data_IF_752820323799
#
_entry.id   IF_752820323799
#
_cell.length_a   1.000
_cell.length_b   1.000
_cell.length_c   1.000
_cell.angle_alpha   90.00
_cell.angle_beta   90.00
_cell.angle_gamma   90.00
#
_symmetry.space_group_name_H-M   'P 1'
#
loop_
_entity.id
_entity.type
_entity.pdbx_description
1 polymer ?
#
# COMPACT_ATOMS: atom_id res chain seq x y z
N UNK A 1 -23.73 1.95 -11.95
CA UNK A 1 -22.42 1.51 -12.15
C UNK A 1 -22.08 0.69 -10.50
N UNK A 2 -22.28 -0.65 -10.28
CA UNK A 2 -22.28 -1.12 -8.66
C UNK A 2 -20.25 -1.06 -8.98
N UNK A 3 -19.95 -0.35 -8.29
CA UNK A 3 -18.25 -0.93 -7.98
C UNK A 3 -18.42 -2.12 -7.43
N UNK A 4 -17.66 -2.98 -7.92
CA UNK A 4 -17.47 -4.38 -7.39
C UNK A 4 -16.42 -3.97 -6.01
N UNK A 5 -16.65 -5.08 -4.60
CA UNK A 5 -15.56 -4.74 -3.70
C UNK A 5 -14.74 -4.42 -3.66
N UNK A 6 -14.11 -5.71 -5.08
CA UNK A 6 -12.91 -5.83 -5.33
C UNK A 6 -11.84 -3.82 -5.76
N UNK A 7 -12.99 -3.81 -6.35
CA UNK A 7 -12.37 -1.88 -7.23
C UNK A 7 -12.61 -1.40 -5.73
N UNK A 8 -12.88 -1.59 -4.41
CA UNK A 8 -12.97 -0.67 -3.42
C UNK A 8 -11.74 -0.46 -2.78
N UNK A 9 -11.15 -1.89 -2.94
CA UNK A 9 -9.92 -1.63 -2.35
C UNK A 9 -8.82 -1.48 -3.22
N UNK A 10 -8.90 -1.68 -4.65
CA UNK A 10 -7.91 -0.44 -5.50
C UNK A 10 -8.45 0.85 -5.26
N UNK A 11 -9.29 1.52 -5.55
CA UNK A 11 -9.54 2.70 -5.08
C UNK A 11 -9.16 3.52 -4.18
N UNK A 12 -9.39 2.50 -2.91
CA UNK A 12 -8.12 3.05 -1.57
C UNK A 12 -6.91 2.99 -1.95
N UNK A 13 -6.13 2.01 -2.20
CA UNK A 13 -5.00 1.84 -2.37
C UNK A 13 -4.20 2.76 -2.78
N UNK A 14 -5.30 3.16 -4.16
CA UNK A 14 -4.63 4.28 -5.14
C UNK A 14 -4.84 5.80 -4.80
N UNK A 15 -5.69 5.83 -3.92
CA UNK A 15 -6.06 7.73 -3.08
C UNK A 15 -4.70 7.76 -2.00
N UNK A 16 -4.65 6.36 -1.24
CA UNK A 16 -3.66 6.74 -0.18
C UNK A 16 -2.19 6.61 -1.25
N UNK A 17 -1.35 6.32 -2.58
CA UNK A 17 -0.78 7.30 -2.71
C UNK A 17 -0.44 8.67 -3.69
N UNK A 18 -1.77 8.69 -3.75
CA UNK A 18 -1.99 10.69 -4.51
C UNK A 18 -1.42 11.03 -2.94
N UNK A 19 -2.17 11.03 -1.74
CA UNK A 19 -2.02 11.83 -0.62
C UNK A 19 -0.67 11.28 -0.22
N UNK A 20 0.39 10.55 -0.66
CA UNK A 20 1.67 10.92 -0.66
C UNK A 20 2.84 11.25 -1.42
N UNK A 21 1.81 11.52 -2.80
CA UNK A 21 2.72 12.07 -4.11
C UNK A 21 2.07 13.79 -3.60
N UNK A 22 0.89 13.96 -3.30
CA UNK A 22 0.54 15.57 -3.20
C UNK A 22 1.39 15.89 -1.43
N UNK A 23 1.05 15.09 -1.26
CA UNK A 23 2.53 15.51 0.63
C UNK A 23 4.22 16.22 -0.31
N UNK A 24 4.59 15.36 -1.10
CA UNK A 24 6.18 15.50 -1.46
C UNK A 24 5.83 16.61 -2.35
N UNK A 25 4.72 16.81 -3.35
CA UNK A 25 4.64 18.05 -3.89
C UNK A 25 4.82 19.29 -3.49
N UNK A 26 4.01 19.47 -2.31
CA UNK A 26 3.89 20.18 -1.16
C UNK A 26 5.38 20.47 -0.66
N UNK A 27 5.74 19.59 -0.21
CA UNK A 27 7.09 19.90 0.37
C UNK A 27 8.26 20.28 -0.22
N UNK A 28 8.12 20.22 -1.24
CA UNK A 28 9.05 20.57 -2.80
C UNK A 28 8.19 22.13 -2.99
N UNK A 29 7.29 22.61 -3.35
CA UNK A 29 6.73 24.21 -3.10
C UNK A 29 7.18 24.67 -2.00
N UNK A 30 7.20 24.23 -0.89
CA UNK A 30 7.58 24.78 0.29
C UNK A 30 9.41 25.11 0.15
N UNK A 31 9.83 24.43 -0.56
CA UNK A 31 11.22 24.54 0.01
C UNK A 31 11.74 25.44 -1.65
N UNK A 32 11.03 25.52 -2.63
CA UNK A 32 11.32 26.10 -3.61
C UNK A 32 10.67 27.69 -3.33
N UNK A 33 9.66 27.66 -2.25
CA UNK A 33 9.33 29.40 -2.08
C UNK A 33 10.36 29.80 -1.23
N UNK A 34 10.88 28.85 -0.13
CA UNK A 34 11.53 29.34 0.96
C UNK A 34 13.14 29.28 0.10
N UNK A 35 13.55 28.92 -0.85
CA UNK A 35 14.57 29.45 -1.99
C UNK A 35 14.51 30.94 -2.54
N UNK A 36 13.34 30.98 -3.23
CA UNK A 36 12.95 31.81 -3.68
C UNK A 36 12.74 33.37 -2.77
N UNK A 37 11.92 32.90 -1.62
CA UNK A 37 12.74 34.18 -0.63
C UNK A 37 13.55 34.32 -0.09
N UNK A 38 14.35 33.32 -0.10
CA UNK A 38 16.03 33.56 0.69
C UNK A 38 16.88 34.56 -1.00
N UNK A 39 16.26 34.27 -2.24
CA UNK A 39 16.80 34.39 -2.99
C UNK A 39 16.60 36.43 -3.03
N UNK A 40 15.52 36.73 -2.65
CA UNK A 40 14.64 37.95 -2.65
C UNK A 40 15.26 38.59 -1.99
N UNK A 41 15.28 38.22 -0.23
CA UNK A 41 16.07 38.69 0.75
C UNK A 41 17.15 39.29 0.43
N UNK A 42 18.07 38.39 -0.25
CA UNK A 42 19.38 38.53 -0.61
C UNK A 42 19.81 40.13 -1.91
N UNK A 43 19.04 40.03 -2.37
CA UNK A 43 18.51 40.95 -3.61
C UNK A 43 17.92 42.41 -3.01
N UNK A 44 17.34 42.27 -2.24
CA UNK A 44 15.92 43.55 -1.30
C UNK A 44 17.43 44.75 -0.81
N UNK A 45 18.36 44.34 -0.36
CA UNK A 45 18.75 44.92 0.79
C UNK A 45 18.63 45.59 2.16
N UNK A 46 16.98 44.78 2.33
CA UNK A 46 16.56 45.58 3.53
C UNK A 46 16.74 44.71 4.50
N UNK A 47 17.63 44.91 5.49
CA UNK A 47 18.02 44.05 6.53
C UNK A 47 17.28 43.68 7.21
N UNK A 48 16.17 44.73 8.10
CA UNK A 48 15.25 44.14 9.19
C UNK A 48 14.34 43.74 8.66
N UNK A 49 13.68 43.77 7.28
CA UNK A 49 12.51 43.27 6.63
C UNK A 49 13.46 41.34 6.19
N UNK A 50 14.74 41.31 5.81
CA UNK A 50 14.95 40.34 5.54
C UNK A 50 15.31 39.77 6.66
N UNK A 51 15.62 40.11 8.00
CA UNK A 51 16.13 39.42 8.97
C UNK A 51 14.05 38.36 9.86
N UNK A 52 13.53 39.36 10.14
CA UNK A 52 11.86 39.38 10.05
C UNK A 52 12.19 37.91 9.44
N UNK A 53 11.17 38.38 8.16
CA UNK A 53 11.50 36.73 6.73
C UNK A 53 12.12 35.73 7.25
N UNK A 54 13.24 35.99 7.23
CA UNK A 54 14.06 34.71 7.97
C UNK A 54 14.16 33.90 9.13
N UNK A 55 13.26 34.78 10.20
CA UNK A 55 12.73 34.34 11.32
C UNK A 55 11.99 33.72 11.04
N UNK A 56 11.08 34.11 10.50
CA UNK A 56 9.54 33.55 10.25
C UNK A 56 9.68 32.02 9.65
N UNK A 57 10.64 32.68 8.13
CA UNK A 57 11.08 31.00 7.57
C UNK A 57 12.23 30.22 7.79
N UNK A 58 12.82 30.57 8.96
CA UNK A 58 13.54 29.53 9.71
C UNK A 58 12.51 28.52 10.93
N UNK A 59 11.46 29.60 11.29
CA UNK A 59 10.58 29.00 12.47
C UNK A 59 9.74 27.88 11.78
N UNK A 60 9.04 28.05 10.48
CA UNK A 60 8.17 27.64 9.97
C UNK A 60 9.49 25.88 9.05
N UNK A 61 10.44 26.59 8.64
CA UNK A 61 11.08 25.79 8.49
C UNK A 61 12.00 24.93 9.42
N UNK A 62 12.03 25.31 10.86
CA UNK A 62 12.90 24.26 11.81
C UNK A 62 11.51 23.74 12.42
N UNK A 63 10.03 23.61 12.10
CA UNK A 63 9.30 23.37 11.89
C UNK A 63 8.71 22.03 11.21
N UNK A 64 8.73 22.21 10.20
CA UNK A 64 8.86 21.22 8.76
C UNK A 64 10.30 20.46 8.69
N UNK A 65 11.55 20.58 8.68
CA UNK A 65 12.68 20.25 8.73
C UNK A 65 12.41 19.35 10.11
N UNK A 66 12.44 19.58 11.37
CA UNK A 66 12.07 18.44 12.33
C UNK A 66 11.35 17.40 12.05
N UNK A 67 10.05 17.97 11.66
CA UNK A 67 8.86 17.20 11.02
C UNK A 67 9.72 16.11 10.04
N UNK A 68 10.53 16.76 8.98
CA UNK A 68 10.88 15.85 7.67
C UNK A 68 12.30 15.65 7.58
N UNK A 69 13.36 16.14 8.53
CA UNK A 69 14.98 15.69 8.46
C UNK A 69 15.36 14.61 9.23
N UNK A 70 13.85 14.51 9.79
CA UNK A 70 14.04 12.50 10.11
C UNK A 70 14.22 11.86 8.79
N UNK A 71 13.15 12.04 8.11
CA UNK A 71 12.96 11.31 6.37
C UNK A 71 13.78 12.04 5.61
N UNK A 72 14.72 13.20 5.46
CA UNK A 72 15.35 13.75 3.97
C UNK A 72 16.45 13.40 3.87
N UNK A 73 17.29 13.82 4.84
CA UNK A 73 18.85 13.16 4.85
C UNK A 73 19.24 11.43 4.06
N UNK A 74 18.09 11.10 3.61
CA UNK A 74 18.30 9.26 2.69
C UNK A 74 18.20 9.60 1.45
N UNK A 75 18.47 10.78 1.13
CA UNK A 75 17.73 10.61 -0.62
C UNK A 75 18.52 11.64 -1.37
N UNK A 76 19.76 11.95 -1.20
CA UNK A 76 20.52 12.55 -2.22
C UNK A 76 21.74 11.36 -2.74
N UNK A 77 21.43 10.79 -4.03
CA UNK A 77 21.98 9.54 -4.64
C UNK A 77 22.94 10.78 -5.78
N UNK A 78 23.70 10.35 -6.22
CA UNK A 78 24.84 10.87 -7.62
C UNK A 78 23.68 11.19 -9.02
N UNK A 79 24.18 11.87 -9.46
CA UNK A 79 23.52 12.49 -10.72
C UNK A 79 23.40 10.86 -12.02
N UNK A 80 24.93 10.17 -11.69
CA UNK A 80 25.35 8.73 -12.09
C UNK A 80 23.81 7.91 -11.95
N UNK A 81 22.86 7.76 -10.55
CA UNK A 81 22.38 6.60 -10.68
C UNK A 81 20.83 7.29 -10.83
N UNK A 82 20.51 8.62 -11.47
CA UNK A 82 19.63 8.76 -11.88
C UNK A 82 19.39 8.67 -13.37
N UNK A 83 20.58 9.05 -13.84
CA UNK A 83 21.18 8.69 -15.34
C UNK A 83 21.29 7.56 -15.44
N UNK A 84 22.03 6.60 -14.74
CA UNK A 84 21.65 4.94 -14.99
C UNK A 84 20.67 4.09 -14.96
N UNK A 85 19.11 4.95 -14.74
CA UNK A 85 17.64 4.69 -14.31
C UNK A 85 16.74 5.13 -15.59
N UNK A 86 17.74 5.94 -15.99
CA UNK A 86 17.13 6.72 -17.68
C UNK A 86 17.03 5.87 -18.81
N UNK A 87 19.01 5.53 -18.50
CA UNK A 87 19.35 4.64 -19.81
C UNK A 87 18.67 2.78 -19.42
N UNK A 88 18.51 2.65 -18.11
CA UNK A 88 17.75 1.38 -17.76
C UNK A 88 16.00 0.99 -18.09
N UNK A 89 15.61 1.81 -18.48
CA UNK A 89 14.34 2.43 -18.87
C UNK A 89 14.45 2.09 -20.45
N UNK A 90 15.22 1.82 -21.67
CA UNK A 90 15.40 1.19 -22.59
C UNK A 90 15.97 -0.01 -23.22
N UNK A 91 15.93 -0.87 -22.38
CA UNK A 91 15.96 -1.94 -22.71
C UNK A 91 17.18 -2.89 -22.25
N UNK A 92 16.65 -4.33 -21.94
CA UNK A 92 17.39 -4.92 -21.14
C UNK A 92 17.78 -5.50 -19.70
N UNK A 93 16.73 -6.11 -19.07
CA UNK A 93 17.10 -6.58 -17.86
C UNK A 93 17.99 -7.69 -17.61
N UNK A 94 19.22 -7.07 -17.10
CA UNK A 94 20.30 -8.36 -16.37
C UNK A 94 20.16 -7.81 -14.59
N UNK A 95 20.04 -8.54 -13.72
CA UNK A 95 20.51 -9.00 -11.99
C UNK A 95 19.19 -8.84 -11.56
N UNK A 96 19.53 -9.62 -10.50
CA UNK A 96 18.63 -9.79 -9.12
C UNK A 96 17.93 -8.31 -8.35
N UNK A 97 18.04 -7.29 -8.73
CA UNK A 97 18.34 -5.75 -8.50
C UNK A 97 16.91 -5.63 -9.32
N UNK A 98 16.06 -6.41 -10.63
CA UNK A 98 14.99 -6.10 -11.10
C UNK A 98 13.77 -6.60 -9.90
N UNK A 99 13.95 -8.03 -9.35
CA UNK A 99 12.91 -8.52 -8.98
C UNK A 99 12.14 -7.68 -7.71
N UNK A 100 12.59 -6.72 -7.47
CA UNK A 100 12.07 -5.75 -6.41
C UNK A 100 11.07 -4.92 -7.19
N UNK A 101 11.45 -4.16 -7.89
CA UNK A 101 10.96 -3.60 -8.89
C UNK A 101 9.99 -4.25 -10.09
N UNK A 102 9.76 -5.24 -10.43
CA UNK A 102 9.23 -5.78 -11.16
C UNK A 102 7.93 -6.62 -10.29
N UNK A 103 8.16 -6.53 -9.05
CA UNK A 103 6.95 -7.18 -7.98
C UNK A 103 6.52 -5.77 -7.68
N UNK A 104 7.02 -5.05 -7.39
CA UNK A 104 6.28 -3.44 -7.04
C UNK A 104 5.45 -3.15 -8.55
N UNK A 105 5.98 -3.22 -9.80
CA UNK A 105 5.29 -2.73 -10.89
C UNK A 105 3.90 -3.71 -10.55
N UNK A 106 3.93 -4.85 -10.76
CA UNK A 106 3.13 -5.81 -10.86
C UNK A 106 1.94 -5.21 -9.72
N UNK A 107 2.29 -4.79 -8.24
CA UNK A 107 1.47 -4.35 -7.49
C UNK A 107 0.97 -3.13 -7.71
N UNK A 108 1.44 -2.56 -8.76
CA UNK A 108 1.57 -1.00 -8.81
C UNK A 108 -0.36 -1.42 -10.18
N UNK A 109 0.38 -1.78 -10.90
CA UNK A 109 -1.11 -2.50 -12.11
C UNK A 109 -2.00 -3.05 -11.42
N UNK A 110 -1.50 -4.24 -10.38
CA UNK A 110 -2.65 -4.79 -9.84
C UNK A 110 -4.03 -3.21 -8.99
N UNK A 111 -3.21 -2.69 -8.40
CA UNK A 111 -3.86 -1.73 -7.62
C UNK A 111 -4.74 -0.63 -8.21
N UNK A 112 -4.08 -0.19 -9.59
CA UNK A 112 -4.59 0.25 -10.48
C UNK A 112 -5.70 -0.57 -11.68
N UNK A 113 -6.31 -2.01 -11.60
CA UNK A 113 -7.26 -2.55 -11.78
C UNK A 113 -6.30 -2.93 -13.32
N UNK A 114 -5.64 -2.73 -13.92
CA UNK A 114 -4.74 -3.47 -14.65
C UNK A 114 -4.18 -5.16 -14.88
N UNK A 115 -4.70 -5.61 -14.40
CA UNK A 115 -4.68 -7.44 -14.37
C UNK A 115 -4.06 -7.58 -15.13
N UNK A 116 -4.50 -7.56 -16.03
CA UNK A 116 -2.89 -8.69 -17.26
C UNK A 116 -1.68 -7.70 -17.33
N UNK A 117 -1.49 -6.38 -17.03
CA UNK A 117 0.08 -6.58 -17.03
C UNK A 117 0.54 -6.83 -15.41
N UNK A 118 -0.31 -6.84 -14.43
CA UNK A 118 0.36 -7.23 -13.40
C UNK A 118 0.68 -8.81 -13.38
N UNK A 119 0.06 -9.71 -14.34
CA UNK A 119 0.31 -11.27 -14.58
C UNK A 119 1.59 -11.20 -15.64
N UNK A 120 1.80 -10.52 -16.53
CA UNK A 120 2.84 -10.00 -17.30
C UNK A 120 4.23 -9.81 -16.75
N UNK A 121 4.17 -8.65 -15.27
CA UNK A 121 5.25 -8.31 -14.85
C UNK A 121 5.40 -9.53 -13.83
N UNK A 122 4.59 -10.24 -13.02
CA UNK A 122 4.57 -11.62 -12.47
C UNK A 122 5.28 -12.91 -12.86
N UNK A 123 5.17 -12.87 -14.42
CA UNK A 123 5.41 -14.07 -15.09
C UNK A 123 6.98 -13.35 -15.21
N UNK A 124 7.27 -12.29 -15.81
CA UNK A 124 8.73 -11.82 -15.79
C UNK A 124 9.51 -12.21 -14.47
N UNK A 125 9.14 -12.08 -13.16
CA UNK A 125 9.36 -11.85 -12.21
C UNK A 125 9.43 -13.38 -11.76
N UNK A 126 8.61 -14.37 -12.20
CA UNK A 126 9.22 -15.81 -12.27
C UNK A 126 9.90 -17.00 -12.81
N UNK A 127 10.65 -15.78 -14.13
CA UNK A 127 11.17 -16.39 -15.02
C UNK A 127 12.59 -15.62 -14.34
N UNK A 128 13.13 -15.33 -13.17
CA UNK A 128 14.24 -14.64 -12.68
C UNK A 128 14.69 -16.46 -12.10
N UNK A 129 16.23 -16.50 -12.24
CA UNK A 129 16.71 -17.56 -11.33
C UNK A 129 16.84 -17.59 -10.02
N UNK A 130 17.39 -16.31 -9.48
CA UNK A 130 17.78 -16.48 -8.02
C UNK A 130 16.57 -15.65 -7.62
N UNK A 131 15.60 -15.81 -6.51
CA UNK A 131 14.97 -15.23 -6.19
C UNK A 131 14.78 -15.50 -4.48
N UNK A 132 14.65 -14.33 -3.45
CA UNK A 132 14.30 -14.28 -2.24
C UNK A 132 13.23 -15.02 -2.57
N UNK A 133 12.88 -15.87 -1.31
CA UNK A 133 11.55 -16.52 -0.72
C UNK A 133 10.37 -15.91 -0.36
N UNK A 134 11.10 -14.87 0.45
CA UNK A 134 9.55 -13.58 0.59
C UNK A 134 9.51 -13.01 -0.16
N UNK A 135 10.52 -12.79 -1.28
CA UNK A 135 10.20 -12.14 -2.57
C UNK A 135 8.48 -13.23 -3.17
N UNK A 136 9.24 -14.33 -3.27
CA UNK A 136 7.85 -15.33 -4.38
C UNK A 136 6.89 -15.24 -3.46
N UNK A 137 7.22 -15.39 -1.68
CA UNK A 137 5.52 -15.37 -1.64
C UNK A 137 5.03 -14.59 -1.59
N UNK A 138 5.25 -13.01 -1.84
CA UNK A 138 4.81 -12.01 -1.40
C UNK A 138 4.21 -11.63 -3.48
N UNK A 139 4.88 -11.99 -4.22
CA UNK A 139 4.42 -12.51 -5.83
C UNK A 139 3.37 -13.22 -6.03
N UNK A 140 3.08 -14.35 -5.07
CA UNK A 140 2.00 -15.56 -5.20
C UNK A 140 0.54 -14.88 -4.91
N UNK A 141 0.93 -13.87 -3.47
CA UNK A 141 -0.02 -13.12 -2.49
C UNK A 141 -0.80 -12.22 -3.70
N UNK A 142 0.31 -11.80 -4.35
CA UNK A 142 -0.11 -10.56 -5.21
C UNK A 142 -0.92 -11.05 -6.62
N UNK A 143 -0.54 -12.38 -6.84
CA UNK A 143 -1.51 -13.54 -7.86
C UNK A 143 -2.37 -13.66 -7.18
N UNK A 144 -2.70 -14.33 -6.52
CA UNK A 144 -3.77 -14.86 -5.88
C UNK A 144 -4.98 -13.97 -5.61
N UNK A 145 -4.52 -13.03 -4.99
CA UNK A 145 -5.20 -11.86 -5.00
C UNK A 145 -5.97 -11.21 -6.70
N UNK A 146 -4.99 -10.68 -7.32
CA UNK A 146 -5.30 -10.91 -9.08
C UNK A 146 -6.45 -12.02 -9.40
N UNK A 147 -6.70 -13.15 -9.32
CA UNK A 147 -7.71 -14.33 -9.12
C UNK A 147 -8.89 -14.35 -8.63
N UNK A 148 -8.81 -13.16 -7.35
CA UNK A 148 -10.31 -13.00 -6.57
C UNK A 148 -10.60 -11.75 -7.56
N UNK A 149 -9.79 -10.98 -7.64
CA UNK A 149 -10.81 -9.70 -8.41
C UNK A 149 -10.93 -9.99 -9.62
N UNK A 150 -11.22 -11.34 -10.28
CA UNK A 150 -12.07 -12.16 -11.78
C UNK A 150 -12.84 -13.38 -11.13
N UNK A 151 -13.27 -13.06 -9.91
CA UNK A 151 -14.16 -13.91 -9.39
C UNK A 151 -13.62 -15.29 -9.18
N UNK A 152 -12.04 -15.64 -9.44
CA UNK A 152 -11.75 -17.20 -9.76
C UNK A 152 -11.06 -17.67 -8.72
N UNK A 153 -11.83 -17.77 -7.29
CA UNK A 153 -11.67 -17.54 -5.89
C UNK A 153 -11.20 -18.79 -5.56
N UNK A 154 -11.22 -20.30 -6.67
CA UNK A 154 -10.66 -21.64 -6.73
C UNK A 154 -9.41 -21.81 -6.73
N UNK A 155 -9.01 -20.81 -8.02
CA UNK A 155 -7.95 -20.57 -8.03
C UNK A 155 -6.54 -20.14 -7.67
N UNK A 156 -6.95 -18.93 -6.78
CA UNK A 156 -7.12 -18.04 -5.96
C UNK A 156 -6.34 -18.71 -4.21
N UNK A 157 -7.64 -19.93 -3.89
CA UNK A 157 -6.94 -20.67 -2.96
C UNK A 157 -6.11 -22.04 -3.15
N UNK A 158 -6.11 -22.38 -4.63
CA UNK A 158 -4.86 -23.18 -4.93
C UNK A 158 -3.38 -22.95 -4.87
N UNK A 159 -3.16 -21.34 -5.25
CA UNK A 159 -1.96 -20.69 -5.12
C UNK A 159 -1.91 -20.92 -3.20
N UNK A 160 -2.88 -20.46 -2.73
CA UNK A 160 -2.46 -20.20 -1.27
C UNK A 160 -1.87 -21.24 -0.39
N UNK A 161 -2.83 -22.40 -1.47
CA UNK A 161 -2.70 -23.80 -0.46
C UNK A 161 -0.76 -24.45 -1.45
N UNK A 162 -0.77 -24.04 -1.89
CA UNK A 162 0.19 -24.55 -2.64
C UNK A 162 1.59 -23.76 -2.14
N UNK A 163 1.10 -22.85 -2.31
CA UNK A 163 2.60 -21.42 -1.54
C UNK A 163 2.75 -20.81 -1.20
N UNK A 164 1.84 -20.72 0.13
CA UNK A 164 1.39 -19.73 1.19
C UNK A 164 1.37 -20.54 2.57
N UNK A 165 0.37 -21.52 2.88
CA UNK A 165 -0.18 -21.81 3.87
C UNK A 165 0.55 -22.99 4.33
N UNK A 166 1.46 -23.78 3.47
CA UNK A 166 2.49 -24.88 4.36
C UNK A 166 3.22 -24.65 5.84
N UNK A 167 3.16 -23.58 5.98
CA UNK A 167 3.37 -23.12 7.31
C UNK A 167 3.34 -22.65 8.21
N UNK A 168 2.82 -22.70 9.37
CA UNK A 168 2.03 -21.66 10.72
C UNK A 168 2.93 -20.67 10.85
N UNK A 169 2.93 -19.79 10.29
CA UNK A 169 3.24 -18.29 9.64
C UNK A 169 2.81 -17.74 9.00
N UNK A 170 1.79 -17.64 8.50
CA UNK A 170 0.91 -16.63 7.65
C UNK A 170 0.70 -15.39 8.43
N UNK A 171 1.47 -14.54 7.77
CA UNK A 171 1.04 -13.34 8.28
C UNK A 171 0.10 -12.71 7.60
N UNK A 172 -0.47 -10.96 8.58
CA UNK A 172 -1.61 -10.78 8.10
C UNK A 172 -2.33 -10.48 6.64
N UNK A 173 -1.31 -10.39 5.75
CA UNK A 173 -2.26 -10.27 4.39
C UNK A 173 -2.20 -11.53 3.78
N UNK A 174 -1.56 -12.34 4.00
CA UNK A 174 -1.61 -13.94 3.36
C UNK A 174 -3.16 -13.98 4.35
N UNK A 175 -3.43 -14.18 5.70
CA UNK A 175 -4.41 -14.58 6.29
C UNK A 175 -5.97 -14.17 5.80
N UNK A 176 -5.45 -12.49 5.09
CA UNK A 176 -6.81 -11.54 4.82
C UNK A 176 -7.10 -12.16 3.51
N UNK A 177 -6.13 -12.25 2.23
CA UNK A 177 -6.19 -12.95 1.12
C UNK A 177 -6.91 -14.27 1.31
N UNK A 178 -6.65 -14.92 2.42
CA UNK A 178 -7.47 -16.54 2.44
C UNK A 178 -8.70 -16.56 2.63
N UNK A 179 -8.76 -15.46 3.71
CA UNK A 179 -9.94 -15.85 3.89
C UNK A 179 -11.43 -15.00 3.16
N UNK A 180 -10.21 -13.88 2.52
CA UNK A 180 -11.56 -13.51 1.44
C UNK A 180 -11.54 -14.64 0.75
N UNK A 181 -10.76 -15.49 -0.13
CA UNK A 181 -11.07 -16.28 -0.89
C UNK A 181 -11.86 -17.42 -0.41
N UNK A 182 -12.58 -17.74 0.85
CA UNK A 182 -12.84 -18.69 1.43
C UNK A 182 -14.57 -17.93 1.42
N UNK A 183 -14.37 -16.31 1.62
CA UNK A 183 -15.46 -15.76 1.76
C UNK A 183 -16.24 -16.08 0.63
N UNK A 184 -16.01 -15.50 -0.40
CA UNK A 184 -16.05 -15.69 -1.96
C UNK A 184 -16.69 -17.02 -2.87
N UNK A 185 -16.23 -18.17 -1.83
CA UNK A 185 -16.76 -19.80 -2.10
C UNK A 185 -17.75 -19.90 -1.08
N UNK A 186 -18.49 -18.74 0.11
CA UNK A 186 -19.64 -19.23 0.21
C UNK A 186 -19.31 -20.17 1.85
N UNK A 187 -17.90 -20.10 1.87
CA UNK A 187 -17.15 -21.27 3.02
C UNK A 187 -17.13 -20.16 4.45
N UNK A 188 -18.23 -19.64 4.98
CA UNK A 188 -18.31 -18.87 5.82
C UNK A 188 -17.44 -19.19 7.46
N UNK A 189 -17.34 -19.84 7.68
CA UNK A 189 -16.75 -20.75 8.92
C UNK A 189 -15.04 -20.14 8.78
N UNK A 190 -14.81 -20.73 7.76
CA UNK A 190 -13.05 -20.97 7.53
C UNK A 190 -13.04 -19.39 7.17
N UNK A 191 -13.96 -18.70 6.38
CA UNK A 191 -13.46 -17.23 5.97
C UNK A 191 -13.45 -17.06 7.01
N UNK A 192 -14.10 -16.46 8.46
CA UNK A 192 -14.18 -15.87 9.55
C UNK A 192 -12.84 -16.42 10.21
N UNK A 193 -12.53 -18.09 10.56
CA UNK A 193 -10.71 -18.27 11.49
C UNK A 193 -10.24 -17.38 10.59
N UNK A 194 -10.11 -17.28 8.95
CA UNK A 194 -8.61 -16.30 8.26
C UNK A 194 -8.88 -15.44 8.81
N UNK A 195 -10.00 -14.41 8.77
CA UNK A 195 -10.06 -13.04 9.06
C UNK A 195 -9.88 -12.89 10.32
N UNK A 196 -10.16 -13.51 11.12
CA UNK A 196 -9.53 -13.10 12.70
C UNK A 196 -7.99 -13.61 13.06
N UNK A 197 -7.49 -14.62 12.40
CA UNK A 197 -5.86 -14.29 12.26
C UNK A 197 -5.23 -13.56 11.48
N UNK A 198 -5.76 -12.95 10.42
CA UNK A 198 -5.55 -11.98 9.84
C UNK A 198 -5.70 -10.46 10.58
N UNK A 199 -6.23 -10.40 11.76
CA UNK A 199 -6.97 -9.32 12.75
C UNK A 199 -5.58 -9.11 13.47
N UNK A 200 -5.40 -10.95 14.04
CA UNK A 200 -4.73 -10.82 15.32
C UNK A 200 -3.04 -10.87 14.91
N UNK A 201 -2.70 -11.05 14.02
CA UNK A 201 -1.53 -10.42 13.02
C UNK A 201 -1.42 -9.05 12.56
N UNK A 202 -2.16 -8.12 12.25
CA UNK A 202 -2.53 -6.98 11.91
C UNK A 202 -2.71 -6.13 13.45
N UNK A 203 -2.77 -6.87 14.43
CA UNK A 203 -2.57 -6.08 15.48
C UNK A 203 -1.43 -6.43 15.95
N UNK A 204 -0.58 -7.02 15.86
CA UNK A 204 0.88 -7.58 16.39
C UNK A 204 1.98 -6.77 15.40
N UNK A 205 1.28 -6.40 14.71
CA UNK A 205 2.25 -5.22 13.30
C UNK A 205 2.74 -6.69 12.60
N UNK A 206 2.18 -7.41 12.30
CA UNK A 206 2.98 -8.75 11.58
C UNK A 206 2.54 -8.42 10.08
N UNK A 207 2.41 -7.62 9.37
CA UNK A 207 1.72 -7.09 7.87
C UNK A 207 2.19 -8.27 6.74
N UNK A 208 2.96 -8.68 7.03
CA UNK A 208 3.48 -10.06 5.49
C UNK A 208 4.48 -9.06 4.18
N UNK A 209 4.77 -7.81 4.29
CA UNK A 209 5.23 -7.17 3.60
C UNK A 209 7.17 -6.90 3.94
N UNK A 210 7.30 -7.97 2.52
CA UNK A 210 9.06 -8.04 2.69
C UNK A 210 9.38 -6.72 2.34
N UNK A 211 10.57 -6.14 2.18
CA UNK A 211 11.63 -5.59 2.20
C UNK A 211 11.95 -5.67 0.61
N UNK A 212 11.57 -5.12 -0.04
CA UNK A 212 12.01 -5.78 -1.76
C UNK A 212 12.50 -4.86 -2.26
N UNK A 213 12.97 -3.96 -1.66
CA UNK A 213 14.45 -2.28 -2.52
C UNK A 213 15.24 -2.47 -1.09
N UNK A 214 16.19 -2.07 -2.08
CA UNK A 214 17.37 -1.52 -0.84
C UNK A 214 16.89 -0.34 -0.28
N UNK A 215 16.21 0.26 -1.14
CA UNK A 215 15.72 1.85 -0.41
C UNK A 215 14.34 1.55 0.94
N UNK A 216 14.93 1.56 2.15
CA UNK A 216 14.31 1.72 3.23
C UNK A 216 13.06 2.74 3.26
N UNK A 217 12.89 3.94 2.89
CA UNK A 217 11.65 4.19 2.20
C UNK A 217 10.79 4.12 1.33
N UNK A 218 11.37 3.28 0.24
CA UNK A 218 10.12 3.00 -1.03
C UNK A 218 9.31 1.04 0.16
N UNK A 219 10.10 0.77 0.91
CA UNK A 219 9.75 -0.66 1.29
C UNK A 219 8.88 0.08 2.87
N UNK A 220 9.16 1.58 3.32
CA UNK A 220 7.76 1.70 3.90
C UNK A 220 6.76 2.48 3.50
N UNK A 221 7.35 3.13 2.17
CA UNK A 221 5.89 3.36 1.43
C UNK A 221 4.85 2.23 1.63
N UNK A 222 5.08 0.84 0.94
CA UNK A 222 4.85 -0.39 0.57
C UNK A 222 4.02 -0.71 1.53
N UNK A 223 4.83 -0.92 2.72
CA UNK A 223 4.13 -1.46 4.37
C UNK A 223 2.88 -0.36 4.72
N UNK A 224 3.02 0.65 4.78
CA UNK A 224 1.78 2.09 4.79
C UNK A 224 0.59 1.66 4.01
N UNK A 225 0.86 1.16 2.67
CA UNK A 225 -0.07 1.09 1.72
C UNK A 225 -0.78 -0.31 1.89
N UNK A 226 -0.19 -1.29 2.70
CA UNK A 226 -0.75 -2.25 2.78
C UNK A 226 -1.44 -2.05 4.04
N UNK A 227 -0.71 -1.93 5.19
CA UNK A 227 -1.18 -1.42 6.28
C UNK A 227 -2.33 -0.31 6.52
N UNK A 228 -2.80 0.44 5.64
CA UNK A 228 -3.82 1.30 5.47
C UNK A 228 -5.01 0.79 4.68
N UNK A 229 -4.73 -0.24 3.98
CA UNK A 229 -5.72 -0.81 3.34
C UNK A 229 -5.96 -2.38 3.92
N UNK A 230 -5.20 -2.75 4.99
CA UNK A 230 -5.62 -4.00 5.66
C UNK A 230 -6.62 -3.73 7.06
N UNK A 231 -5.95 -2.23 7.58
CA UNK A 231 -6.85 -1.54 8.46
C UNK A 231 -8.09 -1.15 8.62
N UNK A 232 -8.11 -1.11 7.14
CA UNK A 232 -9.74 -0.77 6.80
C UNK A 232 -10.61 -2.31 6.10
N UNK A 233 -9.94 -3.04 5.75
CA UNK A 233 -10.66 -3.86 4.81
C UNK A 233 -10.68 -5.38 5.62
N UNK A 234 -9.66 -5.92 6.47
CA UNK A 234 -10.01 -6.98 7.73
C UNK A 234 -11.38 -6.62 8.44
N UNK A 235 -11.26 -5.55 9.11
CA UNK A 235 -12.53 -5.39 9.86
C UNK A 235 -14.06 -5.44 8.77
N UNK A 236 -13.99 -4.74 7.60
CA UNK A 236 -15.02 -5.03 6.81
C UNK A 236 -15.64 -6.31 6.31
N UNK A 237 -14.48 -7.44 6.19
CA UNK A 237 -14.82 -8.61 5.64
C UNK A 237 -14.83 -9.33 6.78
N UNK A 238 -14.67 -9.50 7.98
CA UNK A 238 -15.28 -9.58 9.16
C UNK A 238 -16.59 -9.94 9.71
N UNK A 239 -16.97 -8.46 9.71
CA UNK A 239 -17.60 -8.12 9.66
C UNK A 239 -19.04 -8.37 8.63
N UNK A 240 -18.67 -8.59 7.27
CA UNK A 240 -19.67 -9.57 6.60
C UNK A 240 -19.79 -11.54 7.05
N UNK A 241 -18.68 -11.74 7.20
CA UNK A 241 -18.07 -13.20 7.74
C UNK A 241 -19.33 -13.39 8.81
N UNK A 242 -19.17 -12.53 10.23
CA UNK A 242 -20.01 -12.69 10.76
C UNK A 242 -21.62 -12.75 10.84
N UNK A 243 -21.65 -11.70 10.01
CA UNK A 243 -22.98 -11.18 9.42
C UNK A 243 -23.99 -12.80 8.18
N UNK A 244 -23.08 -13.27 7.76
CA UNK A 244 -23.44 -14.61 7.62
C UNK A 244 -23.56 -15.38 8.02
N UNK A 245 -23.01 -15.37 9.24
CA UNK A 245 -23.18 -16.80 10.29
C UNK A 245 -24.36 -16.12 11.18
N UNK A 246 -24.91 -14.75 10.84
CA UNK A 246 -26.06 -14.73 11.64
C UNK A 246 -25.71 -13.76 12.99
N UNK A 247 -24.16 -13.82 13.24
CA UNK A 247 -23.56 -12.84 14.50
C UNK A 247 -24.30 -11.20 14.27
N UNK A 248 -24.89 -10.70 14.39
CA UNK A 248 -25.28 -9.41 13.77
C UNK A 248 -24.52 -8.78 14.64
N UNK A 249 -24.48 -8.85 16.17
CA UNK A 249 -23.80 -7.88 17.26
C UNK A 249 -22.23 -7.51 17.02
N UNK A 250 -21.92 -8.72 16.33
CA UNK A 250 -20.39 -8.47 16.15
C UNK A 250 -20.20 -8.41 14.69
N UNK A 251 -21.14 -8.01 13.75
CA UNK A 251 -21.01 -8.02 12.43
C UNK A 251 -21.26 -6.39 12.36
N UNK A 252 -22.24 -5.42 13.43
CA UNK A 252 -21.96 -4.16 13.42
C UNK A 252 -20.72 -3.41 13.93
N UNK A 253 -20.16 -3.88 15.20
CA UNK A 253 -19.11 -3.53 15.91
C UNK A 253 -17.97 -3.64 14.75
N UNK A 254 -17.45 -4.50 13.89
CA UNK A 254 -16.77 -4.29 13.12
C UNK A 254 -16.67 -3.48 11.56
N UNK A 255 -18.44 -3.68 11.21
CA UNK A 255 -18.58 -2.61 10.79
C UNK A 255 -18.31 -0.73 10.94
N UNK A 256 -18.29 -0.60 12.07
CA UNK A 256 -18.37 0.76 12.79
C UNK A 256 -16.91 0.79 12.83
N UNK A 257 -16.14 0.31 12.99
CA UNK A 257 -15.17 -0.18 12.96
C UNK A 257 -14.15 0.16 11.53
N UNK A 258 -14.79 -0.52 10.48
CA UNK A 258 -14.17 -0.11 8.97
C UNK A 258 -14.65 1.33 9.03
N UNK A 259 -15.80 1.73 9.00
CA UNK A 259 -15.91 3.25 8.45
C UNK A 259 -15.40 4.02 9.41
N UNK A 260 -15.05 4.12 10.55
CA UNK A 260 -14.26 4.87 11.73
C UNK A 260 -13.26 5.47 10.94
N UNK A 261 -12.24 3.91 11.00
CA UNK A 261 -11.23 3.75 10.32
C UNK A 261 -10.40 4.55 8.58
N UNK A 262 -12.01 3.79 7.81
CA UNK A 262 -11.45 4.90 6.56
C UNK A 262 -11.53 5.99 7.04
N UNK A 263 -10.57 6.79 6.55
CA UNK A 263 -10.36 8.27 6.42
C UNK A 263 -10.61 8.29 4.93
N UNK A 264 -10.69 7.51 3.85
CA UNK A 264 -10.64 7.91 2.23
C UNK A 264 -12.22 8.45 2.26
N UNK A 265 -12.09 9.88 2.23
CA UNK A 265 -13.65 10.42 1.70
C UNK A 265 -14.54 9.80 0.71
N UNK A 266 -13.81 9.38 -0.32
CA UNK A 266 -14.29 8.80 -1.69
C UNK A 266 -15.14 6.81 -0.93
N UNK A 267 -14.40 5.77 -0.37
CA UNK A 267 -14.36 4.55 0.33
C UNK A 267 -15.43 5.08 1.05
N UNK A 268 -15.87 6.03 2.39
CA UNK A 268 -16.36 5.67 3.37
C UNK A 268 -18.01 5.76 3.40
N UNK A 269 -18.40 6.89 2.13
CA UNK A 269 -19.48 6.59 1.94
C UNK A 269 -20.23 4.85 1.22
N UNK A 270 -19.56 4.46 0.33
CA UNK A 270 -19.85 3.26 0.12
C UNK A 270 -19.55 2.23 1.38
N UNK A 271 -18.54 1.70 2.29
CA UNK A 271 -18.80 1.39 3.57
C UNK A 271 -20.25 1.85 4.22
N UNK A 272 -20.64 3.04 4.07
CA UNK A 272 -21.54 3.49 5.16
C UNK A 272 -22.85 2.79 4.26
N UNK A 273 -23.07 2.88 3.43
CA UNK A 273 -24.15 2.53 2.28
C UNK A 273 -24.17 0.17 2.68
N UNK A 274 -23.05 -0.25 2.81
CA UNK A 274 -23.06 -1.45 3.28
C UNK A 274 -23.22 -1.76 4.03
N UNK A 275 -23.30 -0.54 5.31
CA UNK A 275 -23.65 -0.70 6.77
C UNK A 275 -25.18 -0.57 7.30
N UNK A 276 -25.91 0.14 5.79
CA UNK A 276 -27.26 0.63 5.90
C UNK A 276 -27.79 -0.24 5.56
N UNK A 277 -27.25 -1.15 4.86
CA UNK A 277 -28.06 -2.21 4.07
C UNK A 277 -28.61 -3.81 4.96
N UNK A 278 -28.03 -3.68 6.05
CA UNK A 278 -27.71 -4.68 6.85
C UNK A 278 -29.65 -4.66 7.92
#
# INVERSE_FOLDING_TARGET
MEIKETGLIRLYMANLEQHFVLKRAFALALILILTLNFLLIFLSGNVKLNLLLFTVLIYAGIYFVLGEFITGFIAFRSPEVIAGRVSRQRLNLKDDTDAGELIYYAFKKFRNGNIEECREALSKFFALKYLPMEMIRFAYLILADSYLEEDKSGRALKILKDHIVKKDSSDSISQFIYGRAFFEQGIYDKALQALEQSWEHFLSRNFGVPNIFPSRLKNSELKTVYRGTLEVFIPYYLAKAYLMLGNRKKAADFFRTAVVLCRNKHLRPLLKKSFNSM
#
